data_IF_724719460135
#
_entry.id   IF_724719460135
#
_cell.length_a   1.000
_cell.length_b   1.000
_cell.length_c   1.000
_cell.angle_alpha   90.00
_cell.angle_beta   90.00
_cell.angle_gamma   90.00
#
_symmetry.space_group_name_H-M   'P 1'
#
loop_
_entity.id
_entity.type
_entity.pdbx_description
1 polymer ?
#
# COMPACT_ATOMS: atom_id res chain seq x y z
N UNK A 1 -63.12 3.66 -28.92
CA UNK A 1 -61.96 2.96 -27.82
C UNK A 1 -61.76 3.97 -27.30
N UNK A 2 -62.61 3.68 -25.77
CA UNK A 2 -62.56 4.55 -25.19
C UNK A 2 -60.50 4.76 -24.34
N UNK A 3 -60.09 5.70 -24.44
CA UNK A 3 -58.58 5.88 -24.23
C UNK A 3 -58.76 6.33 -22.38
N UNK A 4 -58.28 5.36 -21.67
CA UNK A 4 -58.49 5.61 -19.82
C UNK A 4 -56.62 6.67 -19.57
N UNK A 5 -56.43 7.63 -19.39
CA UNK A 5 -55.25 8.43 -18.72
C UNK A 5 -55.66 7.84 -17.23
N UNK A 6 -54.65 7.25 -16.97
CA UNK A 6 -54.51 6.45 -15.59
C UNK A 6 -53.60 8.02 -14.76
N UNK A 7 -53.98 8.63 -13.66
CA UNK A 7 -52.82 9.13 -12.91
C UNK A 7 -51.79 8.36 -12.49
N UNK A 8 -50.48 9.18 -12.51
CA UNK A 8 -49.16 8.42 -12.10
C UNK A 8 -49.13 9.24 -10.90
N UNK A 9 -49.43 8.51 -9.76
CA UNK A 9 -49.11 8.35 -7.96
C UNK A 9 -47.99 9.13 -8.24
N UNK A 10 -47.42 10.07 -7.75
CA UNK A 10 -45.92 10.55 -7.23
C UNK A 10 -46.07 9.88 -5.70
N UNK A 11 -45.34 8.60 -5.36
CA UNK A 11 -44.55 8.63 -3.75
C UNK A 11 -43.94 8.85 -3.53
N UNK A 12 -43.75 9.35 -2.61
CA UNK A 12 -42.57 10.18 -1.52
C UNK A 12 -41.57 9.24 -1.70
N UNK A 13 -40.48 9.65 -2.20
CA UNK A 13 -39.32 8.99 -1.89
C UNK A 13 -38.80 8.93 -0.38
N UNK A 14 -38.46 8.00 0.10
CA UNK A 14 -38.31 8.01 1.95
C UNK A 14 -37.00 8.87 1.45
N UNK A 15 -36.95 9.80 2.17
CA UNK A 15 -35.60 10.33 2.72
C UNK A 15 -34.62 9.48 3.05
N UNK A 16 -33.41 9.51 2.61
CA UNK A 16 -32.53 8.60 2.58
C UNK A 16 -31.67 9.34 3.94
N UNK A 17 -31.87 8.43 5.52
CA UNK A 17 -31.00 9.16 6.44
C UNK A 17 -29.61 9.17 5.94
N UNK A 18 -29.00 10.09 5.80
CA UNK A 18 -27.68 10.34 5.42
C UNK A 18 -27.18 9.80 6.92
N UNK A 19 -26.84 7.91 7.06
CA UNK A 19 -26.09 7.82 7.98
C UNK A 19 -24.92 8.80 8.40
N UNK A 20 -24.98 9.63 9.36
CA UNK A 20 -23.42 9.69 10.10
C UNK A 20 -23.22 9.01 10.38
N UNK A 21 -21.67 9.11 9.41
CA UNK A 21 -20.97 8.15 10.12
C UNK A 21 -20.25 9.01 11.36
N UNK A 22 -20.43 8.19 11.89
CA UNK A 22 -19.72 9.01 13.37
C UNK A 22 -18.44 9.41 13.28
N UNK A 23 -17.56 10.62 13.18
CA UNK A 23 -16.35 11.47 12.70
C UNK A 23 -15.54 10.36 14.14
N UNK A 24 -15.66 9.51 14.55
CA UNK A 24 -15.65 9.39 15.85
C UNK A 24 -15.08 7.56 15.74
N UNK A 25 -14.43 7.53 14.46
CA UNK A 25 -13.71 6.21 15.06
C UNK A 25 -11.96 6.50 14.91
N UNK A 26 -12.03 6.94 16.53
CA UNK A 26 -10.78 7.07 17.29
C UNK A 26 -9.88 6.17 17.10
N UNK A 27 -8.92 5.88 15.57
CA UNK A 27 -7.31 5.61 15.65
C UNK A 27 -6.61 6.11 16.48
N UNK A 28 -6.67 5.41 17.72
CA UNK A 28 -5.30 5.67 18.96
C UNK A 28 -3.87 5.54 17.90
N UNK A 29 -3.43 6.16 18.15
CA UNK A 29 -1.31 6.14 17.86
C UNK A 29 -1.30 5.19 17.51
N UNK A 30 -1.79 3.70 17.52
CA UNK A 30 -1.25 2.63 17.26
C UNK A 30 -2.13 2.00 16.15
N UNK A 31 -2.66 2.75 14.98
CA UNK A 31 -2.79 2.40 13.29
C UNK A 31 -1.29 1.16 13.22
N UNK A 32 -0.65 0.56 14.08
CA UNK A 32 0.51 -0.03 13.81
C UNK A 32 0.84 -1.20 14.10
N UNK A 33 -0.42 -2.18 14.36
CA UNK A 33 -0.30 -3.89 14.24
C UNK A 33 0.34 -4.79 13.25
N UNK A 34 0.60 -5.68 12.96
CA UNK A 34 0.83 -6.72 12.20
C UNK A 34 -0.69 -7.09 11.32
N UNK A 35 -0.22 -7.78 10.50
CA UNK A 35 -1.37 -7.83 9.05
C UNK A 35 -1.93 -9.11 9.83
N UNK A 36 -3.31 -9.45 9.60
CA UNK A 36 -3.90 -10.62 9.93
C UNK A 36 -3.14 -11.60 9.70
N UNK A 37 -3.00 -13.10 10.59
CA UNK A 37 -2.54 -14.34 10.78
C UNK A 37 -2.03 -14.93 9.16
N UNK A 38 -3.50 -14.87 8.64
CA UNK A 38 -3.64 -15.75 7.42
C UNK A 38 -3.30 -15.00 6.28
N UNK A 39 -3.54 -13.84 6.28
CA UNK A 39 -2.81 -12.99 4.95
C UNK A 39 -1.43 -12.78 5.63
N UNK A 40 -0.71 -12.59 6.70
CA UNK A 40 1.02 -13.17 6.14
C UNK A 40 1.02 -14.62 5.88
N UNK A 41 0.71 -15.72 6.80
CA UNK A 41 1.22 -16.83 5.75
C UNK A 41 0.78 -16.91 4.48
N UNK A 42 -0.32 -16.21 3.50
CA UNK A 42 -0.31 -16.44 2.67
C UNK A 42 0.48 -15.31 1.40
N UNK A 43 1.34 -14.02 2.17
CA UNK A 43 2.26 -13.65 2.32
C UNK A 43 3.41 -14.44 1.75
N UNK A 44 3.87 -15.10 3.12
CA UNK A 44 4.71 -15.88 2.96
C UNK A 44 5.22 -16.91 2.37
N UNK A 45 4.11 -18.12 1.73
CA UNK A 45 3.91 -19.13 0.68
C UNK A 45 4.41 -18.34 -0.69
N UNK A 46 3.73 -17.02 -0.82
CA UNK A 46 3.62 -16.19 -2.46
C UNK A 46 5.35 -15.99 -2.53
N UNK A 47 5.71 -15.42 -1.70
CA UNK A 47 7.08 -14.57 -1.29
C UNK A 47 7.73 -16.08 -1.46
N UNK A 48 7.85 -16.67 -0.87
CA UNK A 48 8.49 -18.08 -1.29
C UNK A 48 8.73 -18.64 -2.36
N UNK A 49 7.48 -18.62 -2.98
CA UNK A 49 7.40 -19.48 -4.41
C UNK A 49 8.27 -18.46 -5.40
N UNK A 50 7.83 -17.25 -4.87
CA UNK A 50 8.83 -16.25 -6.75
C UNK A 50 10.01 -16.24 -6.14
N UNK A 51 10.28 -16.29 -4.97
CA UNK A 51 11.68 -16.20 -4.69
C UNK A 51 12.52 -17.56 -5.08
N UNK A 52 11.89 -18.79 -5.02
CA UNK A 52 12.72 -19.97 -5.38
C UNK A 52 12.22 -20.01 -6.90
N UNK A 53 11.21 -19.72 -7.54
CA UNK A 53 10.87 -19.78 -9.24
C UNK A 53 11.74 -18.64 -10.06
N UNK A 54 12.30 -17.41 -9.19
CA UNK A 54 13.04 -16.44 -9.94
C UNK A 54 14.64 -16.84 -9.54
N UNK A 55 14.88 -17.57 -8.65
CA UNK A 55 16.31 -17.92 -8.52
C UNK A 55 16.91 -16.56 -7.39
N UNK A 56 15.92 -16.12 -7.04
CA UNK A 56 16.74 -14.82 -5.74
C UNK A 56 17.09 -15.33 -4.75
N UNK A 57 18.30 -15.21 -4.53
CA UNK A 57 19.12 -15.84 -3.30
C UNK A 57 18.33 -15.81 -1.97
N UNK A 58 18.14 -13.85 -2.04
CA UNK A 58 17.19 -13.49 -0.34
C UNK A 58 16.52 -12.27 -0.79
N UNK A 59 15.26 -12.09 -0.11
CA UNK A 59 14.22 -11.15 -0.67
C UNK A 59 14.17 -10.81 1.11
N UNK A 60 13.72 -9.25 0.96
CA UNK A 60 12.88 -8.44 2.01
C UNK A 60 11.92 -8.03 1.69
N UNK A 61 10.92 -8.04 1.65
CA UNK A 61 9.25 -7.56 2.13
C UNK A 61 8.77 -6.86 3.13
N UNK A 62 7.89 -5.36 2.71
CA UNK A 62 7.62 -4.80 3.38
C UNK A 62 6.35 -4.37 3.14
N UNK A 63 5.13 -4.22 3.69
CA UNK A 63 4.06 -4.02 3.12
C UNK A 63 3.44 -3.39 4.35
N UNK A 64 2.87 -2.13 4.15
CA UNK A 64 2.18 -1.01 5.02
C UNK A 64 0.64 -0.44 4.53
N UNK A 65 -0.30 -1.21 5.45
CA UNK A 65 -1.46 -0.81 5.20
C UNK A 65 -2.01 0.37 6.27
N UNK A 66 -2.67 1.46 5.99
CA UNK A 66 -3.04 2.37 7.10
C UNK A 66 -4.53 1.58 7.46
N UNK A 67 -4.66 1.56 8.87
CA UNK A 67 -5.54 0.80 9.55
C UNK A 67 -5.43 -0.36 9.38
N UNK A 68 -4.99 -0.90 9.05
CA UNK A 68 -5.44 -2.56 8.78
C UNK A 68 -4.06 -3.10 9.34
N UNK A 69 -2.50 -2.69 9.30
CA UNK A 69 -1.04 -2.90 10.14
C UNK A 69 0.20 -3.35 8.86
N UNK A 70 1.06 -3.64 9.27
CA UNK A 70 2.23 -3.79 8.56
C UNK A 70 2.91 -5.31 8.46
N UNK A 71 3.43 -5.60 7.58
CA UNK A 71 4.33 -6.99 7.21
C UNK A 71 5.64 -6.90 6.71
N UNK A 72 6.60 -7.33 7.79
CA UNK A 72 7.57 -6.84 7.00
C UNK A 72 8.81 -8.83 7.22
N UNK A 73 9.35 -9.04 6.50
CA UNK A 73 9.71 -10.21 6.25
C UNK A 73 10.98 -10.20 5.26
N UNK A 74 12.56 -10.96 6.07
CA UNK A 74 13.02 -11.56 5.13
C UNK A 74 13.31 -13.20 4.78
N UNK A 75 13.82 -13.52 3.56
CA UNK A 75 14.03 -15.03 3.24
C UNK A 75 15.09 -15.13 2.53
N UNK A 76 15.75 -15.88 2.71
CA UNK A 76 17.26 -16.62 2.00
C UNK A 76 18.58 -16.03 3.01
N UNK A 77 19.24 -15.90 1.66
CA UNK A 77 20.60 -15.21 2.44
C UNK A 77 20.78 -13.96 1.87
N UNK A 78 21.71 -13.40 2.47
CA UNK A 78 22.24 -11.77 1.90
C UNK A 78 23.85 -12.36 0.69
N UNK A 79 24.22 -13.29 1.14
CA UNK A 79 25.56 -13.25 0.72
C UNK A 79 25.38 -15.11 0.64
N UNK A 80 25.66 -15.24 -1.64
CA UNK A 80 25.38 -16.72 -1.32
C UNK A 80 27.13 -17.22 -1.53
N UNK A 81 27.76 -16.99 -1.05
CA UNK A 81 29.25 -17.59 -0.35
C UNK A 81 29.39 -17.88 0.78
N UNK A 82 29.29 -16.72 1.70
CA UNK A 82 29.32 -16.74 3.08
C UNK A 82 28.03 -18.05 3.91
N UNK A 83 26.88 -17.79 3.01
CA UNK A 83 25.55 -18.20 3.21
C UNK A 83 25.18 -17.51 4.33
N UNK A 84 25.32 -15.95 4.72
CA UNK A 84 24.60 -15.27 5.86
C UNK A 84 23.33 -14.52 5.24
N UNK A 85 23.03 -15.01 6.43
CA UNK A 85 21.15 -14.40 6.47
C UNK A 85 20.82 -13.79 6.32
N UNK A 86 19.54 -13.30 4.94
CA UNK A 86 18.91 -11.93 4.90
C UNK A 86 18.51 -11.66 5.73
N UNK A 87 18.42 -10.09 6.62
CA UNK A 87 17.81 -9.94 7.88
C UNK A 87 16.73 -8.35 7.08
N UNK A 88 15.93 -7.77 7.81
CA UNK A 88 15.19 -6.95 7.52
C UNK A 88 15.82 -5.55 7.47
N UNK A 89 16.75 -5.73 7.94
CA UNK A 89 18.09 -4.84 8.16
C UNK A 89 18.87 -4.70 7.29
N UNK A 90 19.08 -6.03 6.45
CA UNK A 90 20.21 -5.66 5.99
C UNK A 90 20.02 -4.35 4.44
N UNK A 91 21.54 -4.02 3.90
CA UNK A 91 21.20 -2.88 2.91
C UNK A 91 21.47 -4.15 1.70
N UNK A 92 21.14 -3.32 1.00
CA UNK A 92 20.49 -3.63 -0.70
C UNK A 92 20.86 -2.51 -1.37
N UNK A 93 21.90 -2.48 -2.48
CA UNK A 93 21.58 -1.94 -4.03
C UNK A 93 20.46 -1.53 -4.16
N UNK A 94 19.51 -0.76 -4.16
CA UNK A 94 18.11 -0.57 -4.64
C UNK A 94 18.02 -0.34 -6.04
N UNK A 95 18.82 0.68 -7.12
CA UNK A 95 18.87 0.27 -8.26
C UNK A 95 18.20 1.73 -8.97
N UNK A 96 17.58 1.54 -10.05
CA UNK A 96 16.73 2.57 -10.54
C UNK A 96 15.60 3.53 -9.81
N UNK A 97 15.19 2.43 -8.25
CA UNK A 97 14.32 2.86 -6.89
C UNK A 97 14.84 4.50 -6.78
N UNK A 98 16.38 4.44 -6.70
CA UNK A 98 17.11 6.07 -6.42
C UNK A 98 16.51 7.06 -7.08
N UNK A 99 15.62 6.90 -8.56
CA UNK A 99 15.62 8.04 -9.26
C UNK A 99 14.23 8.52 -8.22
N UNK A 100 13.32 7.94 -7.77
CA UNK A 100 12.53 8.49 -6.80
C UNK A 100 13.08 9.23 -5.50
N UNK A 101 13.45 9.07 -5.06
CA UNK A 101 14.37 9.84 -4.43
C UNK A 101 14.91 11.32 -3.99
N UNK A 102 15.74 11.33 -6.22
CA UNK A 102 16.20 12.16 -6.55
C UNK A 102 15.54 13.13 -7.03
N UNK A 103 14.13 12.27 -7.49
CA UNK A 103 13.37 13.18 -8.08
C UNK A 103 12.52 14.14 -6.55
N UNK A 104 12.27 13.39 -5.76
CA UNK A 104 11.55 13.84 -4.51
C UNK A 104 12.15 14.99 -4.25
N UNK A 105 13.61 14.91 -3.76
CA UNK A 105 14.61 16.16 -3.51
C UNK A 105 14.71 17.22 -4.68
N UNK A 106 14.83 17.35 -5.88
CA UNK A 106 14.22 18.24 -6.97
C UNK A 106 13.13 18.78 -7.14
N UNK A 107 11.94 18.07 -6.72
CA UNK A 107 11.00 18.79 -6.17
C UNK A 107 10.12 19.36 -5.44
N UNK A 108 11.15 18.96 -4.35
CA UNK A 108 10.76 20.05 -2.87
C UNK A 108 11.99 21.15 -3.50
N UNK A 109 13.16 21.26 -3.98
CA UNK A 109 13.43 22.30 -4.40
C UNK A 109 12.71 23.23 -5.36
N UNK A 110 12.16 22.44 -6.33
CA UNK A 110 11.21 23.43 -7.01
C UNK A 110 9.77 24.23 -6.25
N UNK A 111 9.75 23.42 -5.05
CA UNK A 111 8.31 23.64 -4.31
C UNK A 111 8.71 25.24 -3.13
N UNK A 112 10.18 24.93 -2.93
CA UNK A 112 11.01 26.10 -2.45
C UNK A 112 11.31 27.17 -3.69
N UNK A 113 10.79 26.72 -4.72
CA UNK A 113 11.15 28.12 -5.98
C UNK A 113 12.75 28.09 -6.15
N UNK A 114 13.71 27.21 -5.73
CA UNK A 114 15.05 27.70 -5.88
C UNK A 114 15.26 27.16 -7.08
N UNK A 115 14.35 26.50 -7.57
CA UNK A 115 15.10 25.73 -9.38
C UNK A 115 13.34 26.04 -10.21
N UNK A 116 13.68 25.71 -11.43
CA UNK A 116 12.35 25.48 -12.01
C UNK A 116 12.57 24.39 -12.49
N UNK A 117 11.11 23.74 -13.17
CA UNK A 117 11.34 22.39 -13.44
C UNK A 117 11.58 22.58 -15.33
N UNK A 118 11.43 23.27 -15.96
CA UNK A 118 11.44 23.96 -17.52
C UNK A 118 13.34 24.70 -16.98
N UNK A 119 13.80 24.71 -16.57
CA UNK A 119 15.33 25.47 -16.41
C UNK A 119 16.41 24.69 -17.17
N UNK A 120 17.22 25.05 -18.32
CA UNK A 120 17.85 24.52 -19.20
C UNK A 120 18.88 23.73 -18.73
#
# INVERSE_FOLDING_TARGET
>A
MASVLAPMALAPTPAVHAASADRNGSCSPDCGGSLAPEVTARLDKAIEAVRRQAGIPGVVVGIWMPGKGNYVRATGVADTTTREPMSADSYIRIGSETKTFTVTALLELVDEHRIKLDDP
#
